data_IF_369801970000
#
_entry.id   IF_369801970000
#
_cell.length_a   1.000
_cell.length_b   1.000
_cell.length_c   1.000
_cell.angle_alpha   90.00
_cell.angle_beta   90.00
_cell.angle_gamma   90.00
#
_symmetry.space_group_name_H-M   'P 1'
#
loop_
_entity.id
_entity.type
_entity.pdbx_description
1 polymer ?
#
# COMPACT_ATOMS: atom_id res chain seq x y z
N UNK A 1 52.45 2.74 16.22
CA UNK A 1 51.63 2.62 15.01
C UNK A 1 50.07 2.17 15.49
N UNK A 2 49.05 2.95 15.05
CA UNK A 2 47.87 2.59 15.03
C UNK A 2 47.35 2.15 14.21
N UNK A 3 46.90 0.60 14.33
CA UNK A 3 45.86 -0.05 13.46
C UNK A 3 44.94 0.67 12.69
N UNK A 4 45.22 0.69 11.67
CA UNK A 4 44.11 1.36 10.22
C UNK A 4 42.92 0.50 10.65
N UNK A 5 41.86 1.18 11.07
CA UNK A 5 40.14 -0.24 11.66
C UNK A 5 40.27 0.22 10.18
N UNK A 6 39.89 -0.66 9.19
CA UNK A 6 38.68 -0.56 8.45
C UNK A 6 37.28 -0.26 8.66
N UNK A 7 36.99 0.54 8.21
CA UNK A 7 35.39 0.81 8.95
C UNK A 7 34.10 0.12 7.61
N UNK A 8 33.14 -0.31 8.62
CA UNK A 8 32.31 -1.35 7.98
C UNK A 8 30.95 -0.47 7.77
N UNK A 9 30.60 -0.44 6.58
CA UNK A 9 29.39 0.81 5.69
C UNK A 9 28.41 -0.34 6.48
N UNK A 10 27.16 -0.12 6.64
CA UNK A 10 25.66 -0.75 6.61
C UNK A 10 25.06 0.23 6.30
N UNK A 11 23.90 -0.01 5.17
CA UNK A 11 23.00 1.03 4.15
C UNK A 11 21.51 0.55 4.67
N UNK A 12 20.56 0.92 5.72
CA UNK A 12 19.57 0.21 5.25
C UNK A 12 18.38 1.44 4.60
N UNK A 13 18.14 1.36 3.38
CA UNK A 13 17.19 2.64 3.11
C UNK A 13 17.95 3.51 2.75
N UNK A 14 17.70 4.56 3.19
CA UNK A 14 18.48 6.23 3.22
C UNK A 14 19.17 5.82 4.83
N UNK A 15 19.33 5.27 5.66
CA UNK A 15 20.27 5.40 7.08
C UNK A 15 21.34 4.70 6.25
N UNK A 16 22.41 5.19 6.48
CA UNK A 16 23.86 4.70 6.57
C UNK A 16 24.28 4.67 7.87
N UNK A 17 24.65 3.68 8.02
CA UNK A 17 25.73 3.44 9.60
C UNK A 17 26.91 2.65 9.27
N UNK A 18 27.95 3.54 9.79
CA UNK A 18 29.71 3.60 9.17
C UNK A 18 30.06 3.06 10.70
N UNK A 19 30.51 1.71 11.10
CA UNK A 19 30.79 0.84 12.16
C UNK A 19 32.82 1.22 12.17
N UNK A 20 33.50 1.11 12.94
CA UNK A 20 34.42 0.40 13.80
C UNK A 20 34.92 -0.28 14.79
N UNK A 21 35.72 -1.34 14.79
CA UNK A 21 35.90 -2.83 15.12
C UNK A 21 36.08 -2.06 17.37
N UNK A 22 36.51 -0.62 17.47
CA UNK A 22 36.77 -0.02 18.44
C UNK A 22 35.37 0.76 19.17
N UNK A 23 34.00 -0.08 18.68
CA UNK A 23 33.05 0.42 19.48
C UNK A 23 32.68 1.64 19.12
N UNK A 24 32.83 2.63 18.09
CA UNK A 24 32.68 3.89 17.49
C UNK A 24 31.69 3.34 16.19
N UNK A 25 30.20 4.03 16.09
CA UNK A 25 29.31 4.06 15.06
C UNK A 25 28.87 5.55 14.45
N UNK A 26 28.96 6.15 13.53
CA UNK A 26 27.97 6.92 12.91
C UNK A 26 27.24 6.49 11.94
N UNK A 27 26.13 6.83 12.40
CA UNK A 27 24.83 7.40 11.63
C UNK A 27 24.52 8.35 10.98
N UNK A 28 23.79 8.39 9.35
CA UNK A 28 23.49 9.48 8.94
C UNK A 28 22.28 8.91 8.14
N UNK A 29 21.54 10.14 8.23
CA UNK A 29 20.40 9.79 8.10
C UNK A 29 20.02 11.66 7.36
N UNK A 30 18.16 11.12 6.25
CA UNK A 30 17.72 12.72 5.99
C UNK A 30 18.63 13.10 5.37
N UNK A 31 19.84 12.63 4.42
CA UNK A 31 20.53 12.92 3.83
C UNK A 31 19.93 13.68 2.67
N UNK A 32 20.46 15.14 2.37
CA UNK A 32 20.02 15.87 1.49
C UNK A 32 21.01 17.08 0.48
N UNK A 33 21.04 16.90 -0.77
CA UNK A 33 21.94 16.96 -1.67
C UNK A 33 21.61 18.59 -2.11
N UNK A 34 21.89 19.68 -1.90
CA UNK A 34 21.63 20.87 -2.68
C UNK A 34 22.16 20.77 -3.83
N UNK A 35 21.34 21.81 -4.73
CA UNK A 35 21.59 22.35 -6.26
C UNK A 35 23.00 22.70 -6.44
N UNK A 36 23.70 23.06 -5.46
CA UNK A 36 24.67 23.75 -5.51
C UNK A 36 26.13 22.84 -4.77
N UNK A 37 25.63 21.52 -4.75
CA UNK A 37 25.95 20.52 -4.32
C UNK A 37 26.53 20.18 -2.79
N UNK A 38 26.04 21.29 -2.27
CA UNK A 38 26.06 21.53 -0.63
C UNK A 38 25.24 19.72 -0.13
N UNK A 39 25.46 19.03 1.27
CA UNK A 39 24.91 18.00 1.58
C UNK A 39 24.57 18.38 2.81
N UNK A 40 23.41 17.91 3.47
CA UNK A 40 22.81 17.98 5.10
C UNK A 40 22.73 16.74 5.17
N UNK A 41 22.59 16.18 6.61
CA UNK A 41 22.96 15.30 6.92
C UNK A 41 22.19 15.21 8.08
N UNK A 42 21.19 14.35 9.09
CA UNK A 42 20.90 14.22 10.50
C UNK A 42 22.50 13.04 10.61
N UNK A 43 23.57 13.58 11.89
CA UNK A 43 24.06 12.79 12.34
C UNK A 43 24.21 12.09 13.48
N UNK A 44 23.82 11.06 13.65
CA UNK A 44 24.13 10.65 15.37
C UNK A 44 25.07 9.50 15.47
N UNK A 45 26.13 9.79 16.72
CA UNK A 45 27.47 9.11 17.33
C UNK A 45 26.74 8.30 18.19
N UNK A 46 27.38 7.11 18.09
CA UNK A 46 27.42 6.10 19.63
C UNK A 46 29.32 5.42 19.45
N UNK A 47 29.51 5.98 20.96
CA UNK A 47 30.46 4.80 21.21
C UNK A 47 29.65 4.02 22.21
N UNK A 48 30.44 2.74 21.88
CA UNK A 48 30.00 1.28 22.97
C UNK A 48 30.61 1.37 24.63
N UNK A 49 31.87 2.15 24.43
CA UNK A 49 32.23 2.25 25.81
C UNK A 49 31.67 3.58 26.63
N UNK A 50 30.96 4.27 25.99
CA UNK A 50 30.46 5.70 26.79
C UNK A 50 29.22 5.61 26.94
N UNK A 51 28.18 4.76 26.32
CA UNK A 51 26.56 4.56 27.01
C UNK A 51 25.92 5.98 26.51
N UNK A 52 26.30 6.70 25.98
CA UNK A 52 25.79 7.96 25.58
C UNK A 52 25.19 7.89 24.26
N UNK A 53 24.20 8.23 23.31
CA UNK A 53 24.19 8.34 21.87
C UNK A 53 24.71 10.03 21.91
N UNK A 54 25.67 10.54 20.60
CA UNK A 54 25.53 12.08 20.65
C UNK A 54 24.50 12.57 19.59
N UNK A 55 22.99 13.22 20.01
CA UNK A 55 22.80 13.11 18.88
C UNK A 55 23.51 14.74 18.41
N UNK A 56 23.18 15.11 16.91
CA UNK A 56 23.93 16.09 16.44
C UNK A 56 22.79 16.25 15.64
N UNK A 57 21.88 17.45 15.58
CA UNK A 57 21.31 17.70 14.65
C UNK A 57 21.83 18.01 13.40
N UNK A 58 21.03 18.66 11.93
CA UNK A 58 21.44 18.58 10.99
C UNK A 58 22.81 19.36 10.52
N UNK A 59 23.35 18.71 10.12
CA UNK A 59 24.74 19.20 9.83
C UNK A 59 25.22 19.31 8.18
N UNK A 60 25.59 20.55 7.75
CA UNK A 60 26.04 20.88 6.32
C UNK A 60 27.51 20.04 6.63
N UNK A 61 27.74 18.84 5.75
CA UNK A 61 29.10 18.41 5.46
C UNK A 61 30.03 18.97 4.98
N UNK A 62 29.91 20.17 3.99
CA UNK A 62 30.85 21.21 4.08
C UNK A 62 31.25 22.01 4.05
N UNK A 63 30.72 22.63 5.95
CA UNK A 63 31.27 23.60 6.40
C UNK A 63 31.87 23.59 7.49
N UNK A 64 33.20 23.99 7.02
CA UNK A 64 34.18 23.70 8.09
C UNK A 64 33.83 24.32 9.95
N UNK A 65 33.28 25.07 9.76
CA UNK A 65 32.69 26.03 10.75
C UNK A 65 31.86 25.29 11.90
N UNK A 66 30.80 24.22 11.50
CA UNK A 66 30.16 23.33 12.07
C UNK A 66 30.63 22.14 12.55
N UNK A 67 31.64 21.67 11.88
CA UNK A 67 32.60 20.51 12.25
C UNK A 67 34.26 20.78 13.55
N UNK A 68 34.01 22.00 13.43
CA UNK A 68 34.91 22.70 14.69
C UNK A 68 34.61 22.64 15.71
N UNK A 69 32.96 22.76 16.16
CA UNK A 69 32.31 23.29 17.42
C UNK A 69 31.94 21.43 17.84
N UNK A 70 31.50 21.05 16.93
CA UNK A 70 31.28 19.20 16.98
C UNK A 70 32.43 18.58 17.53
N UNK A 71 33.71 18.92 16.61
CA UNK A 71 35.00 17.99 17.29
C UNK A 71 35.57 18.52 18.40
N UNK A 72 35.16 19.37 18.89
CA UNK A 72 35.44 20.16 20.02
C UNK A 72 34.97 19.33 21.27
N UNK A 73 33.39 19.41 20.85
CA UNK A 73 32.34 18.59 22.01
C UNK A 73 33.41 17.16 21.92
N UNK A 74 32.94 17.00 20.93
CA UNK A 74 33.33 15.09 21.25
C UNK A 74 34.73 14.62 21.47
N UNK A 75 35.60 15.82 21.25
CA UNK A 75 36.96 15.23 22.00
C UNK A 75 37.35 15.68 23.24
N UNK A 76 36.18 16.67 23.75
CA UNK A 76 36.11 16.60 25.64
C UNK A 76 35.26 15.30 25.87
N UNK A 77 34.41 14.43 25.04
CA UNK A 77 33.90 13.48 25.84
C UNK A 77 34.74 12.47 25.66
N UNK A 78 35.39 11.95 24.34
CA UNK A 78 36.15 10.57 24.49
C UNK A 78 37.84 11.32 23.53
N UNK A 79 39.16 11.33 24.21
CA UNK A 79 40.38 11.69 23.49
C UNK A 79 41.29 10.03 23.09
N UNK A 80 40.20 9.34 23.38
CA UNK A 80 40.41 8.11 22.93
C UNK A 80 40.21 7.29 21.40
N UNK A 81 39.59 8.38 20.62
CA UNK A 81 39.24 8.28 19.81
C UNK A 81 39.74 9.43 18.91
N UNK A 82 39.92 9.57 17.86
CA UNK A 82 40.15 10.37 16.60
C UNK A 82 39.07 10.77 15.88
N UNK A 83 38.58 11.52 16.27
CA UNK A 83 37.24 11.69 15.88
C UNK A 83 37.01 12.85 14.62
N UNK A 84 38.03 13.65 14.05
CA UNK A 84 37.99 13.77 12.90
C UNK A 84 38.51 12.74 11.91
N UNK A 85 39.30 12.06 11.86
CA UNK A 85 39.47 10.65 11.57
C UNK A 85 38.30 9.90 10.82
N UNK A 86 37.46 9.75 11.66
CA UNK A 86 36.19 8.63 12.04
C UNK A 86 35.24 9.68 11.13
N UNK A 87 34.96 10.97 11.37
CA UNK A 87 33.83 11.41 10.66
C UNK A 87 34.25 11.70 9.64
N UNK A 88 35.54 12.23 9.07
CA UNK A 88 35.63 12.20 7.54
C UNK A 88 35.29 11.04 6.93
N UNK A 89 35.63 9.53 7.50
CA UNK A 89 35.80 8.17 6.97
C UNK A 89 34.56 7.99 7.03
N UNK A 90 33.49 8.31 7.79
CA UNK A 90 32.34 8.17 7.69
C UNK A 90 31.63 9.04 6.37
N UNK A 91 31.54 10.24 6.33
CA UNK A 91 31.56 11.08 5.47
C UNK A 91 31.58 10.85 4.29
N UNK A 92 32.89 10.05 3.87
CA UNK A 92 33.68 10.05 2.28
C UNK A 92 32.71 8.39 2.08
N UNK A 93 32.72 7.56 2.90
CA UNK A 93 32.19 6.22 2.68
C UNK A 93 30.55 6.65 2.46
N UNK A 94 29.89 7.32 3.01
CA UNK A 94 28.12 7.70 2.72
C UNK A 94 28.24 8.31 1.44
N UNK A 95 28.68 9.36 1.29
CA UNK A 95 28.71 9.86 0.52
C UNK A 95 29.00 9.54 -0.91
N UNK A 96 30.29 8.50 -1.34
CA UNK A 96 30.16 7.75 -2.59
C UNK A 96 29.38 6.94 -2.46
N UNK A 97 28.84 6.20 -1.10
CA UNK A 97 27.54 5.48 -1.51
C UNK A 97 26.30 5.97 -1.93
N UNK A 98 26.22 6.91 -1.42
CA UNK A 98 25.10 7.78 -1.76
C UNK A 98 24.95 8.32 -3.09
N UNK A 99 25.74 8.92 -3.50
CA UNK A 99 26.45 9.61 -4.93
C UNK A 99 26.22 8.23 -6.12
N UNK A 100 26.89 6.91 -5.72
CA UNK A 100 26.82 5.65 -6.70
C UNK A 100 25.47 5.30 -6.77
N UNK A 101 24.24 5.49 -6.09
CA UNK A 101 22.93 5.19 -5.84
C UNK A 101 22.81 3.92 -6.00
N UNK A 102 21.90 3.24 -6.61
CA UNK A 102 21.71 2.14 -7.10
C UNK A 102 22.39 1.47 -8.84
N UNK A 103 23.09 0.32 -7.84
CA UNK A 103 24.09 -0.27 -8.94
C UNK A 103 23.36 -0.83 -10.23
N UNK A 104 23.74 -0.40 -11.53
CA UNK A 104 23.06 -0.70 -12.55
C UNK A 104 23.50 -2.62 -12.61
N UNK A 105 22.53 -3.54 -13.17
CA UNK A 105 22.77 -4.66 -13.20
C UNK A 105 22.15 -5.33 -14.46
N UNK A 106 22.99 -6.31 -14.65
CA UNK A 106 22.40 -7.25 -16.00
C UNK A 106 21.44 -8.07 -15.48
N UNK A 107 20.09 -8.11 -16.15
CA UNK A 107 18.71 -9.03 -15.86
C UNK A 107 19.37 -10.37 -15.69
N UNK A 108 20.42 -10.71 -16.22
CA UNK A 108 20.71 -12.13 -16.62
C UNK A 108 21.84 -12.52 -15.81
N UNK A 109 21.82 -11.92 -14.92
CA UNK A 109 22.92 -12.11 -13.35
C UNK A 109 22.18 -12.04 -11.81
N UNK A 110 20.56 -11.75 -12.09
CA UNK A 110 19.83 -11.47 -11.26
C UNK A 110 19.50 -13.30 -10.92
N UNK A 111 19.74 -13.86 -9.60
CA UNK A 111 18.71 -14.77 -9.54
C UNK A 111 17.55 -15.20 -10.21
N UNK A 112 16.87 -16.46 -10.56
CA UNK A 112 15.64 -16.38 -11.24
C UNK A 112 14.75 -16.16 -10.23
N UNK A 113 13.68 -14.93 -10.13
CA UNK A 113 12.84 -14.25 -9.19
C UNK A 113 12.09 -15.47 -9.01
N UNK A 114 11.39 -15.88 -7.91
CA UNK A 114 10.29 -16.83 -7.45
C UNK A 114 9.04 -15.81 -8.57
N UNK A 115 7.95 -16.75 -9.10
CA UNK A 115 7.18 -15.72 -9.38
C UNK A 115 5.91 -15.46 -8.19
N UNK A 116 6.16 -14.17 -8.50
CA UNK A 116 5.23 -12.72 -7.83
C UNK A 116 3.71 -13.92 -7.37
N UNK A 117 3.53 -13.84 -5.77
CA UNK A 117 2.88 -14.62 -5.41
C UNK A 117 1.04 -13.79 -5.14
N UNK A 118 0.22 -14.23 -5.19
CA UNK A 118 -1.30 -13.77 -4.65
C UNK A 118 -0.96 -13.76 -3.07
N UNK A 119 -1.26 -12.50 -2.35
CA UNK A 119 -1.27 -12.35 -0.66
C UNK A 119 -2.67 -12.42 -0.46
N UNK A 120 -3.83 -12.03 -1.37
CA UNK A 120 -4.94 -12.09 -1.18
C UNK A 120 -5.66 -12.30 -2.87
N UNK A 121 -5.85 -13.55 -3.09
CA UNK A 121 -7.04 -13.42 -4.17
C UNK A 121 -7.00 -12.82 -5.32
N UNK A 122 -5.78 -12.33 -5.49
CA UNK A 122 -5.68 -11.67 -7.36
C UNK A 122 -5.99 -10.33 -6.79
N UNK A 123 -6.35 -9.89 -5.60
CA UNK A 123 -6.35 -8.35 -5.01
C UNK A 123 -5.13 -7.75 -4.42
N UNK A 124 -4.25 -8.29 -4.04
CA UNK A 124 -3.61 -7.69 -3.13
C UNK A 124 -2.21 -8.59 -3.90
N UNK A 125 -1.16 -8.43 -4.41
CA UNK A 125 0.19 -9.00 -4.91
C UNK A 125 1.23 -8.81 -3.81
N UNK A 126 2.07 -9.87 -4.08
CA UNK A 126 3.41 -9.35 -3.05
C UNK A 126 4.69 -8.23 -3.35
N UNK A 127 4.92 -7.48 -2.87
CA UNK A 127 5.79 -6.70 -3.22
C UNK A 127 5.01 -5.36 -4.32
N UNK A 128 3.63 -5.48 -4.31
CA UNK A 128 3.18 -4.58 -5.08
C UNK A 128 2.04 -3.84 -4.23
N UNK A 129 1.95 -2.29 -5.01
CA UNK A 129 0.68 -1.69 -4.42
C UNK A 129 -0.56 -1.82 -5.41
N UNK A 130 -1.53 -1.85 -4.70
CA UNK A 130 -3.10 -2.06 -4.86
C UNK A 130 -3.97 -0.83 -4.33
N UNK A 131 -4.27 -0.22 -5.29
CA UNK A 131 -5.31 0.73 -5.31
C UNK A 131 -6.63 0.47 -4.94
N UNK A 132 -7.67 0.67 -4.25
CA UNK A 132 -8.99 0.45 -3.50
C UNK A 132 -9.67 2.09 -3.53
N UNK A 133 -10.54 2.27 -4.91
CA UNK A 133 -10.91 3.55 -4.40
C UNK A 133 -12.56 3.78 -4.87
N UNK A 134 -12.87 4.52 -4.76
CA UNK A 134 -14.49 4.81 -4.24
C UNK A 134 -15.31 5.95 -3.70
N UNK A 135 -16.44 6.29 -3.76
CA UNK A 135 -16.67 7.32 -3.17
C UNK A 135 -16.88 7.89 -1.61
N UNK A 136 -16.75 8.79 -1.02
CA UNK A 136 -16.59 8.97 0.32
C UNK A 136 -17.80 8.32 1.05
N UNK A 137 -17.76 7.24 2.49
CA UNK A 137 -18.77 6.44 2.70
C UNK A 137 -18.96 5.24 2.30
N UNK A 138 -18.50 4.76 1.16
CA UNK A 138 -18.94 3.68 0.32
C UNK A 138 -18.29 2.08 1.07
N UNK A 139 -17.66 2.36 2.18
CA UNK A 139 -17.44 1.23 3.47
C UNK A 139 -15.94 0.68 3.03
N UNK A 140 -14.53 1.67 2.50
CA UNK A 140 -13.78 1.09 1.93
C UNK A 140 -13.05 0.38 2.93
N UNK A 141 -12.97 1.40 4.32
CA UNK A 141 -11.78 0.80 5.37
C UNK A 141 -12.65 -0.45 6.39
N UNK A 142 -13.77 -0.57 6.19
CA UNK A 142 -14.45 -2.16 6.69
C UNK A 142 -14.07 -3.11 5.68
N UNK A 143 -13.98 -2.88 4.39
CA UNK A 143 -13.94 -4.02 3.63
C UNK A 143 -11.99 -3.93 3.26
N UNK A 144 -11.41 -2.63 3.49
CA UNK A 144 -9.66 -3.18 3.77
C UNK A 144 -9.31 -4.15 4.76
N UNK A 145 -10.43 -3.41 6.35
CA UNK A 145 -10.00 -4.40 7.72
C UNK A 145 -10.27 -5.64 7.22
N UNK A 146 -11.10 -6.23 6.79
CA UNK A 146 -11.40 -7.82 6.68
C UNK A 146 -10.40 -8.57 5.69
N UNK A 147 -10.11 -7.76 4.84
CA UNK A 147 -8.86 -8.40 3.98
C UNK A 147 -7.87 -8.65 4.86
N UNK A 148 -7.48 -7.24 5.37
CA UNK A 148 -6.20 -7.30 6.05
C UNK A 148 -5.90 -8.44 8.13
N UNK A 149 -7.38 -8.73 7.96
CA UNK A 149 -7.72 -9.77 9.08
C UNK A 149 -7.36 -10.85 8.53
N UNK A 150 -8.05 -11.19 6.90
CA UNK A 150 -7.61 -12.65 6.37
C UNK A 150 -6.38 -12.86 6.01
N UNK A 151 -5.49 -11.55 5.96
CA UNK A 151 -4.37 -12.06 5.56
C UNK A 151 -3.16 -11.98 6.55
N UNK A 152 -3.61 -11.41 7.56
CA UNK A 152 -3.15 -11.54 8.80
C UNK A 152 -3.16 -12.74 10.23
N UNK A 153 -4.40 -13.10 9.44
CA UNK A 153 -4.76 -14.92 10.28
C UNK A 153 -4.12 -15.86 9.15
N UNK A 154 -4.29 -15.83 7.50
CA UNK A 154 -4.18 -16.56 6.90
C UNK A 154 -5.59 -17.56 6.71
N UNK A 155 -6.65 -16.72 7.01
CA UNK A 155 -8.14 -17.44 6.83
C UNK A 155 -8.43 -16.70 5.60
N UNK A 156 -8.57 -18.14 4.72
CA UNK A 156 -9.72 -17.39 3.94
C UNK A 156 -11.11 -16.62 3.46
N UNK A 157 -11.08 -15.71 2.89
CA UNK A 157 -12.33 -15.10 3.17
C UNK A 157 -13.22 -14.49 2.08
N UNK A 158 -14.06 -14.97 1.60
CA UNK A 158 -15.23 -14.49 0.41
C UNK A 158 -14.72 -15.27 -0.99
N UNK A 159 -14.53 -16.34 -0.77
CA UNK A 159 -13.89 -17.18 -1.80
C UNK A 159 -12.61 -16.42 -2.52
N UNK A 160 -11.98 -15.74 -1.42
CA UNK A 160 -10.67 -14.91 -1.68
C UNK A 160 -9.27 -15.96 -0.52
N UNK A 161 -8.41 -16.46 -1.36
CA UNK A 161 -7.68 -17.25 -0.68
C UNK A 161 -6.27 -16.09 0.02
N UNK A 162 -5.94 -16.62 1.27
CA UNK A 162 -5.10 -15.69 1.55
C UNK A 162 -3.76 -16.35 1.82
N UNK A 163 -2.74 -15.72 1.89
CA UNK A 163 -1.78 -15.80 2.33
C UNK A 163 -1.11 -14.85 3.64
N UNK A 164 -0.61 -15.91 4.43
CA UNK A 164 -0.72 -15.12 5.86
C UNK A 164 0.80 -13.78 6.11
N UNK A 165 0.41 -13.43 6.35
CA UNK A 165 1.33 -11.91 6.47
C UNK A 165 0.85 -10.96 7.47
N UNK A 166 1.57 -10.27 8.60
CA UNK A 166 1.60 -9.32 9.43
C UNK A 166 1.22 -7.83 8.50
N UNK A 167 -0.04 -7.65 9.28
CA UNK A 167 -0.49 -6.88 8.57
C UNK A 167 -0.20 -5.02 9.62
N UNK A 168 0.09 -3.92 8.85
CA UNK A 168 -0.05 -3.04 10.02
C UNK A 168 -0.98 -1.65 9.32
N UNK A 169 -1.88 -1.49 9.66
CA UNK A 169 -2.91 0.17 9.27
C UNK A 169 -1.71 1.14 9.84
N UNK A 170 -2.09 2.39 8.83
CA UNK A 170 -1.46 3.97 8.68
C UNK A 170 -2.70 3.75 8.29
N UNK A 171 -3.38 4.77 9.68
CA UNK A 171 -4.66 5.73 9.64
C UNK A 171 -4.67 7.02 9.96
N UNK A 172 -5.37 7.84 9.35
CA UNK A 172 -5.02 9.32 9.64
C UNK A 172 -6.33 9.59 9.92
N UNK A 173 -7.57 8.76 9.96
CA UNK A 173 -8.87 9.10 9.42
C UNK A 173 -9.58 8.63 11.10
N UNK A 174 -9.48 7.22 11.56
CA UNK A 174 -9.99 6.86 12.29
C UNK A 174 -9.25 6.82 13.44
N UNK A 175 -10.15 6.55 15.33
CA UNK A 175 -9.36 6.29 16.01
C UNK A 175 -9.17 4.83 16.54
N UNK A 176 -7.89 4.68 17.26
CA UNK A 176 -7.21 3.36 17.64
C UNK A 176 -8.57 2.96 18.28
N UNK A 177 -8.86 3.26 19.48
CA UNK A 177 -10.09 2.56 19.99
C UNK A 177 -11.47 2.62 18.76
N UNK A 178 -12.07 2.69 17.42
CA UNK A 178 -12.79 2.57 16.71
C UNK A 178 -12.26 1.44 16.41
N UNK A 179 -10.58 1.36 15.71
CA UNK A 179 -9.99 0.52 14.93
C UNK A 179 -10.17 -0.70 15.32
N UNK A 180 -9.99 -1.41 16.69
CA UNK A 180 -9.91 -1.88 17.69
C UNK A 180 -11.09 -2.88 17.56
N UNK A 181 -12.27 -2.06 17.72
CA UNK A 181 -13.46 -2.79 18.11
C UNK A 181 -14.19 -3.34 16.87
N UNK A 182 -13.66 -2.63 15.52
CA UNK A 182 -13.87 -3.12 13.84
C UNK A 182 -12.80 -4.16 13.70
N UNK A 183 -11.56 -4.38 14.15
CA UNK A 183 -11.45 -5.81 13.93
C UNK A 183 -11.42 -6.82 15.07
N UNK A 184 -11.69 -6.39 16.15
CA UNK A 184 -12.39 -7.54 17.19
C UNK A 184 -13.58 -7.99 16.45
N UNK A 185 -14.67 -7.07 16.10
CA UNK A 185 -16.12 -7.52 15.47
C UNK A 185 -15.64 -8.92 14.38
N UNK A 186 -14.67 -8.37 13.85
CA UNK A 186 -14.43 -9.71 12.36
C UNK A 186 -13.93 -10.53 13.09
N UNK A 187 -12.90 -10.97 13.83
CA UNK A 187 -11.89 -11.77 14.73
C UNK A 187 -13.17 -13.25 14.97
N UNK A 188 -13.98 -11.98 15.83
CA UNK A 188 -15.26 -13.16 16.48
C UNK A 188 -16.39 -13.87 15.34
N UNK A 189 -16.32 -12.89 14.12
CA UNK A 189 -17.09 -13.58 13.34
C UNK A 189 -16.21 -14.66 12.77
N UNK A 190 -14.99 -14.70 12.65
CA UNK A 190 -13.95 -16.11 12.40
C UNK A 190 -13.42 -17.13 13.56
N UNK A 191 -13.76 -16.82 14.31
CA UNK A 191 -13.80 -17.76 15.81
C UNK A 191 -12.59 -17.10 16.41
N UNK A 192 -11.73 -16.71 16.06
CA UNK A 192 -10.49 -16.44 16.80
C UNK A 192 -10.60 -15.58 17.86
N UNK A 193 -9.79 -15.83 18.81
CA UNK A 193 -9.11 -15.41 20.00
C UNK A 193 -8.78 -13.96 19.99
N UNK A 194 -9.36 -13.22 20.86
CA UNK A 194 -8.13 -11.69 20.73
C UNK A 194 -8.27 -11.10 22.70
N UNK A 195 -7.38 -10.64 22.96
CA UNK A 195 -6.53 -9.92 23.89
C UNK A 195 -8.12 -8.82 24.09
N UNK A 196 -8.49 -8.30 25.55
CA UNK A 196 -8.69 -7.23 26.15
C UNK A 196 -8.43 -6.60 26.03
N UNK A 197 -8.90 -4.84 25.43
CA UNK A 197 -8.55 -3.87 25.63
C UNK A 197 -8.89 -2.93 27.11
N UNK A 198 -7.80 -1.93 27.11
CA UNK A 198 -6.31 -2.25 26.74
C UNK A 198 -5.73 -3.40 27.40
N UNK A 199 -4.98 -4.54 26.61
CA UNK A 199 -4.27 -5.02 27.61
C UNK A 199 -2.83 -4.66 27.71
N UNK A 200 -2.24 -4.76 29.04
CA UNK A 200 -1.14 -4.54 29.22
C UNK A 200 0.01 -5.77 28.88
N UNK A 201 -0.37 -6.68 28.48
CA UNK A 201 -0.18 -8.11 28.26
C UNK A 201 -0.25 -8.26 27.01
N UNK A 202 -1.05 -7.72 26.60
CA UNK A 202 -0.88 -8.37 24.81
C UNK A 202 0.92 -8.55 24.20
N UNK A 203 1.20 -9.39 23.68
CA UNK A 203 2.30 -9.85 23.16
C UNK A 203 2.78 -9.11 22.23
N UNK A 204 3.85 -8.68 22.11
CA UNK A 204 4.21 -7.83 21.29
C UNK A 204 4.59 -8.81 19.79
N UNK A 205 4.53 -10.11 19.98
CA UNK A 205 4.50 -11.00 18.78
C UNK A 205 3.17 -11.54 18.37
N UNK A 206 2.06 -10.49 17.91
CA UNK A 206 0.95 -10.46 17.00
C UNK A 206 0.15 -11.72 17.03
N UNK A 207 0.44 -12.52 17.89
CA UNK A 207 -0.09 -13.51 18.46
C UNK A 207 -1.81 -13.62 18.47
N UNK A 208 -2.07 -12.77 19.09
CA UNK A 208 -3.43 -11.81 19.04
C UNK A 208 -4.65 -12.46 18.09
N UNK A 209 -4.42 -12.18 16.71
CA UNK A 209 -5.03 -12.38 15.32
C UNK A 209 -5.23 -10.62 14.91
N UNK A 210 -4.98 -10.15 16.08
CA UNK A 210 -4.74 -8.07 15.60
C UNK A 210 -4.11 -7.63 14.88
N UNK A 211 -5.03 -7.39 13.77
CA UNK A 211 -3.55 -6.30 12.64
C UNK A 211 -3.15 -5.00 13.72
N UNK A 212 -1.53 -4.94 13.27
CA UNK A 212 -1.22 -3.99 14.39
C UNK A 212 -1.53 -2.43 13.33
N UNK A 213 -1.49 -1.41 14.46
CA UNK A 213 -2.25 -0.20 13.66
C UNK A 213 -1.08 1.10 14.60
N UNK A 214 -1.33 2.28 13.49
CA UNK A 214 -0.92 3.21 14.30
C UNK A 214 -1.47 4.10 13.72
N UNK A 215 -2.11 4.88 14.39
CA UNK A 215 -2.90 6.59 13.67
C UNK A 215 -1.42 7.60 13.51
N UNK A 216 -1.90 8.49 12.40
CA UNK A 216 -0.82 9.29 11.59
C UNK A 216 -1.40 10.62 12.24
N UNK A 217 -0.26 11.13 12.01
CA UNK A 217 -0.64 13.05 12.56
C UNK A 217 0.06 13.78 11.51
N UNK A 218 1.37 13.23 10.91
CA UNK A 218 1.70 13.80 9.37
C UNK A 218 1.48 12.56 8.20
N UNK A 219 2.40 13.80 7.27
CA UNK A 219 2.23 12.73 5.72
C UNK A 219 3.60 11.61 5.94
N UNK A 220 3.08 10.58 5.25
CA UNK A 220 3.54 9.24 5.32
C UNK A 220 5.40 9.51 5.15
N UNK A 221 5.78 10.37 4.44
CA UNK A 221 7.43 10.61 3.95
C UNK A 221 7.95 11.00 5.30
N UNK A 222 7.49 11.84 6.43
CA UNK A 222 7.92 12.12 7.38
C UNK A 222 8.34 11.05 8.40
N UNK A 223 7.40 9.83 8.48
CA UNK A 223 7.69 9.13 9.63
C UNK A 223 8.68 7.74 8.67
N UNK A 224 9.18 7.68 7.40
CA UNK A 224 9.78 6.11 6.61
C UNK A 224 10.79 5.64 7.52
N UNK A 225 11.36 6.43 7.91
CA UNK A 225 12.44 5.79 8.88
C UNK A 225 12.01 4.95 9.91
N UNK A 226 10.90 5.37 11.13
CA UNK A 226 10.52 4.53 12.14
C UNK A 226 9.30 3.78 11.46
N UNK A 227 9.09 4.05 10.74
CA UNK A 227 8.12 3.03 9.91
C UNK A 227 9.06 1.60 9.68
N UNK A 228 10.14 1.82 8.64
CA UNK A 228 10.73 0.67 8.12
C UNK A 228 11.31 0.36 9.49
N UNK A 229 12.01 0.55 11.04
CA UNK A 229 12.27 0.13 11.85
C UNK A 229 10.96 -0.71 12.24
N UNK A 230 9.84 -0.32 12.64
CA UNK A 230 9.11 -1.18 13.32
C UNK A 230 8.28 -2.29 12.29
N UNK A 231 8.60 -2.17 10.82
CA UNK A 231 8.00 -2.99 9.82
C UNK A 231 9.34 -3.97 9.96
N UNK A 232 10.50 -3.76 9.81
CA UNK A 232 11.03 -5.08 10.50
C UNK A 232 11.18 -5.75 11.47
N UNK A 233 11.23 -4.85 12.61
CA UNK A 233 10.98 -6.14 14.47
C UNK A 233 9.67 -6.76 14.25
N UNK A 234 8.40 -5.90 13.56
CA UNK A 234 6.94 -6.53 13.74
C UNK A 234 7.31 -7.35 12.89
N UNK A 235 8.06 -7.71 11.69
CA UNK A 235 8.39 -8.65 10.37
C UNK A 235 6.91 -8.27 9.60
N UNK A 236 6.39 -7.22 9.62
CA UNK A 236 5.48 -6.86 8.77
C UNK A 236 5.39 -7.17 7.28
N UNK A 237 4.79 -7.69 6.69
CA UNK A 237 4.48 -7.74 5.06
C UNK A 237 3.30 -7.40 4.31
N UNK A 238 2.68 -6.61 4.92
CA UNK A 238 1.01 -5.53 4.31
C UNK A 238 1.34 -4.29 4.87
N UNK A 239 1.10 -3.26 4.09
CA UNK A 239 0.87 -2.00 4.95
C UNK A 239 -0.45 -1.32 4.34
N UNK A 240 -1.53 -1.46 4.82
CA UNK A 240 -2.62 -0.41 4.57
C UNK A 240 -2.37 1.10 5.18
N UNK A 241 -3.11 2.07 3.85
CA UNK A 241 -3.01 3.36 3.68
C UNK A 241 -4.35 4.14 4.23
N UNK A 242 -4.97 4.69 4.94
CA UNK A 242 -5.97 4.90 5.32
C UNK A 242 -5.94 6.08 5.43
N UNK A 243 -6.06 7.17 5.01
CA UNK A 243 -6.94 7.39 3.31
C UNK A 243 -5.34 7.62 2.78
N UNK A 244 -5.45 7.84 1.49
CA UNK A 244 -4.26 8.18 0.81
C UNK A 244 -4.47 9.78 0.46
N UNK A 245 -5.67 10.85 0.91
CA UNK A 245 -5.28 11.94 0.95
C UNK A 245 -4.81 12.79 1.49
N UNK A 246 -4.65 12.40 2.95
CA UNK A 246 -4.39 12.82 3.84
C UNK A 246 -2.36 12.61 4.18
N UNK A 247 -2.26 11.28 3.85
CA UNK A 247 -0.97 10.61 3.92
C UNK A 247 -0.11 11.43 2.89
N UNK A 248 -0.49 11.61 1.52
CA UNK A 248 0.29 12.37 0.40
C UNK A 248 0.92 13.87 1.02
N UNK A 249 0.51 14.07 2.19
CA UNK A 249 0.72 15.95 3.05
C UNK A 249 1.13 16.73 1.82
N UNK A 250 0.06 16.89 1.40
CA UNK A 250 -0.41 18.36 -0.06
C UNK A 250 -1.77 18.03 -0.43
N UNK A 251 -1.86 18.61 -1.74
CA UNK A 251 -3.21 18.92 -2.63
C UNK A 251 -3.19 17.29 -2.89
N UNK A 252 -4.42 15.98 -3.31
CA UNK A 252 -3.89 14.94 -3.65
C UNK A 252 -3.67 15.33 -5.52
N UNK A 253 -4.08 16.15 -5.73
CA UNK A 253 -4.01 16.97 -7.29
C UNK A 253 -2.86 17.39 -7.96
N UNK A 254 -2.02 17.36 -6.76
CA UNK A 254 -0.22 17.58 -7.44
C UNK A 254 0.53 16.85 -7.54
N UNK A 255 1.09 16.64 -8.91
CA UNK A 255 1.69 16.09 -9.00
C UNK A 255 3.19 15.67 -8.12
N UNK A 256 3.78 16.77 -7.60
CA UNK A 256 4.32 16.15 -6.82
C UNK A 256 4.15 16.22 -5.38
N UNK A 257 3.27 16.44 -4.84
CA UNK A 257 2.73 15.28 -3.36
C UNK A 257 2.84 14.17 -3.73
N UNK A 258 1.70 13.53 -5.00
CA UNK A 258 1.61 12.37 -5.08
C UNK A 258 2.74 11.46 -5.12
N UNK A 259 3.85 11.88 -6.10
CA UNK A 259 5.34 11.37 -6.65
C UNK A 259 5.72 11.18 -5.14
N UNK A 260 5.91 12.08 -4.43
CA UNK A 260 6.60 11.93 -2.52
C UNK A 260 5.87 10.64 -1.96
N UNK A 261 4.36 10.78 -2.17
CA UNK A 261 4.03 9.95 -1.05
C UNK A 261 4.01 8.19 -2.11
N UNK A 262 4.23 8.41 -3.21
CA UNK A 262 4.40 6.52 -3.70
C UNK A 262 6.24 6.33 -3.42
N UNK A 263 7.21 7.52 -3.75
CA UNK A 263 8.65 7.45 -3.20
C UNK A 263 8.62 6.48 -1.92
N UNK A 264 8.17 7.66 -1.17
CA UNK A 264 7.68 6.85 0.57
C UNK A 264 7.27 5.77 0.97
N UNK A 265 6.27 5.18 -0.18
CA UNK A 265 5.86 3.47 -0.06
C UNK A 265 6.89 2.99 -0.63
N UNK A 266 7.90 3.52 -1.98
CA UNK A 266 8.99 2.64 -2.57
C UNK A 266 9.91 2.01 -1.73
N UNK A 267 10.51 3.41 -0.61
CA UNK A 267 11.56 3.45 0.24
C UNK A 267 10.82 2.25 1.54
N UNK A 268 9.74 2.43 2.19
CA UNK A 268 9.19 0.94 3.30
C UNK A 268 9.63 0.11 2.39
N UNK A 269 9.20 -0.23 1.15
CA UNK A 269 9.63 -1.31 0.25
C UNK A 269 10.92 -2.36 0.12
N UNK A 270 11.85 -0.97 0.36
CA UNK A 270 13.27 -1.74 0.08
C UNK A 270 13.43 -2.27 1.75
N UNK A 271 13.14 -3.13 1.84
CA UNK A 271 13.86 -4.22 3.10
C UNK A 271 14.03 -6.11 2.14
N UNK A 272 14.30 -6.64 3.49
CA UNK A 272 15.03 -7.87 2.44
C UNK A 272 13.71 -8.76 2.44
N UNK A 273 12.46 -8.07 2.88
CA UNK A 273 11.69 -8.89 2.53
C UNK A 273 10.30 -7.98 1.56
N UNK A 274 9.69 -8.24 0.53
CA UNK A 274 8.53 -7.71 -0.09
C UNK A 274 7.76 -7.23 0.78
N UNK A 275 7.34 -5.72 0.25
CA UNK A 275 6.31 -5.25 0.99
C UNK A 275 5.16 -4.69 -0.01
N UNK A 276 3.70 -5.33 0.09
CA UNK A 276 2.99 -5.23 -0.63
C UNK A 276 2.15 -4.10 0.37
N UNK A 277 1.39 -2.89 -0.81
CA UNK A 277 0.35 -1.80 0.07
C UNK A 277 -1.08 -2.01 -0.50
N UNK A 278 -2.01 -1.50 0.52
CA UNK A 278 -3.41 -1.54 0.13
C UNK A 278 -3.35 0.12 0.38
N UNK A 279 -4.08 0.69 -0.87
CA UNK A 279 -3.83 2.35 -0.69
C UNK A 279 -5.24 2.39 -0.56
N UNK A 280 -6.03 2.93 0.21
CA UNK A 280 -7.73 3.50 -0.21
C UNK A 280 -7.58 5.17 -0.20
N UNK A 281 -8.47 5.29 -1.68
CA UNK A 281 -8.36 6.54 -1.86
C UNK A 281 -9.86 6.92 -2.69
N UNK A 282 -10.42 8.46 -2.10
CA UNK A 282 -11.64 8.87 -2.05
C UNK A 282 -11.41 9.33 -3.92
N UNK A 283 -13.13 8.87 -4.83
CA UNK A 283 -13.28 9.66 -6.12
C UNK A 283 -13.56 10.84 -6.00
N UNK A 284 -13.76 11.65 -6.55
CA UNK A 284 -14.07 13.18 -7.01
C UNK A 284 -15.76 13.08 -7.05
N UNK A 285 -16.58 14.33 -6.18
CA UNK A 285 -17.63 14.72 -6.45
C UNK A 285 -18.39 14.37 -7.93
N UNK A 286 -17.36 15.07 -8.90
CA UNK A 286 -17.94 15.05 -10.14
C UNK A 286 -18.01 13.57 -10.71
N UNK A 287 -17.25 12.50 -10.55
CA UNK A 287 -16.93 11.54 -10.95
C UNK A 287 -18.22 10.66 -10.27
N UNK A 288 -18.88 10.98 -9.84
CA UNK A 288 -19.88 10.24 -8.88
C UNK A 288 -21.28 10.06 -10.15
N UNK A 289 -21.03 11.08 -11.10
CA UNK A 289 -22.15 10.73 -12.25
C UNK A 289 -21.84 10.16 -13.23
N UNK A 290 -20.17 9.34 -13.00
CA UNK A 290 -19.89 9.05 -14.86
C UNK A 290 -19.52 6.82 -14.70
N UNK A 291 -19.71 6.65 -15.45
CA UNK A 291 -20.25 5.16 -15.29
C UNK A 291 -18.32 4.28 -15.11
N UNK A 292 -17.47 4.99 -14.94
CA UNK A 292 -16.32 5.23 -14.57
C UNK A 292 -15.70 6.24 -13.62
N UNK A 293 -15.67 5.95 -12.27
CA UNK A 293 -15.09 6.93 -11.68
C UNK A 293 -13.64 6.67 -11.32
N UNK A 294 -13.17 7.88 -11.88
CA UNK A 294 -11.32 7.92 -11.56
C UNK A 294 -10.81 8.28 -9.63
N UNK A 295 -9.83 7.79 -9.19
CA UNK A 295 -9.40 8.25 -8.55
C UNK A 295 -9.31 9.73 -7.93
N UNK A 296 -9.51 10.10 -6.84
CA UNK A 296 -8.94 11.84 -6.90
C UNK A 296 -8.06 12.37 -6.49
N UNK A 297 -7.41 13.11 -7.60
CA UNK A 297 -6.02 13.75 -7.47
C UNK A 297 -5.61 13.41 -8.57
N UNK A 298 -3.98 13.83 -8.61
CA UNK A 298 -3.26 13.90 -10.07
C UNK A 298 -3.49 12.42 -10.90
N UNK A 299 -2.98 12.06 -12.25
CA UNK A 299 -3.22 10.93 -12.86
C UNK A 299 -2.12 9.65 -12.59
N UNK A 300 -1.21 10.01 -11.40
CA UNK A 300 -0.31 8.96 -10.79
C UNK A 300 -0.61 8.44 -10.14
N UNK A 301 -2.15 8.36 -9.21
CA UNK A 301 -2.49 7.65 -8.72
C UNK A 301 -3.49 6.35 -9.53
N UNK A 302 -3.35 6.30 -10.96
CA UNK A 302 -3.86 5.75 -11.36
C UNK A 302 -2.79 5.07 -12.23
N UNK A 303 -1.55 5.42 -12.69
CA UNK A 303 -0.59 5.33 -13.50
C UNK A 303 0.44 4.51 -12.84
N UNK A 304 0.88 4.69 -11.29
CA UNK A 304 1.59 4.15 -10.22
C UNK A 304 1.04 3.15 -9.52
N UNK A 305 0.62 2.21 -9.29
CA UNK A 305 -0.43 1.24 -8.42
C UNK A 305 0.12 0.42 -9.38
N UNK A 306 0.42 -0.77 -9.50
CA UNK A 306 0.06 -2.49 -10.11
C UNK A 306 -0.94 -2.73 -10.45
N UNK A 307 -1.94 -2.33 -9.29
CA UNK A 307 -3.66 -2.60 -9.73
C UNK A 307 -4.24 -2.20 -9.17
N UNK A 308 -5.27 -1.86 -9.08
CA UNK A 308 -6.45 -0.98 -9.48
C UNK A 308 -7.63 -1.68 -8.96
N UNK A 309 -9.02 -1.14 -8.12
CA UNK A 309 -9.78 -1.62 -7.93
C UNK A 309 -11.08 -0.73 -7.40
N UNK A 310 -12.22 -0.04 -8.54
CA UNK A 310 -13.38 0.82 -7.64
C UNK A 310 -14.46 0.17 -7.38
N UNK A 311 -14.43 0.75 -6.07
CA UNK A 311 -15.74 -0.04 -4.84
C UNK A 311 -16.73 0.77 -5.26
N UNK A 312 -17.97 0.01 -5.77
CA UNK A 312 -19.38 0.27 -5.53
C UNK A 312 -19.79 -0.42 -4.35
N UNK A 313 -21.41 0.55 -4.05
CA UNK A 313 -21.88 -0.22 -2.81
C UNK A 313 -23.30 0.04 -3.55
N UNK A 314 -23.65 -0.93 -2.70
CA UNK A 314 -25.76 -0.92 -3.05
C UNK A 314 -25.89 -1.48 -1.51
N UNK A 315 -26.66 -0.07 -0.73
CA UNK A 315 -27.01 -1.15 0.12
C UNK A 315 -28.79 -0.34 0.75
N UNK A 316 -29.59 -0.97 1.05
CA UNK A 316 -31.04 -1.01 1.06
C UNK A 316 -31.10 -0.28 2.43
N UNK A 317 -32.29 0.55 2.69
CA UNK A 317 -32.72 1.48 3.73
C UNK A 317 -33.15 0.34 4.87
N UNK A 318 -31.98 0.67 5.83
CA UNK A 318 -32.53 -0.49 7.27
C UNK A 318 -31.95 -2.04 6.85
N UNK A 319 -31.41 -2.28 6.27
CA UNK A 319 -30.76 -3.67 6.04
C UNK A 319 -29.00 -3.21 7.19
N UNK A 320 -28.97 -4.51 7.46
CA UNK A 320 -27.98 -5.08 8.52
C UNK A 320 -26.86 -5.67 7.08
N UNK A 321 -26.65 -5.02 6.34
CA UNK A 321 -25.90 -5.53 5.18
C UNK A 321 -25.62 -4.80 4.01
N UNK A 322 -24.28 -4.84 3.59
CA UNK A 322 -24.05 -3.86 2.59
C UNK A 322 -23.42 -4.44 1.00
N UNK A 323 -24.04 -4.45 0.03
CA UNK A 323 -23.36 -5.34 -1.33
C UNK A 323 -22.25 -4.58 -1.61
N UNK A 324 -21.56 -5.40 -2.40
CA UNK A 324 -20.03 -4.26 -2.56
C UNK A 324 -19.25 -5.06 -4.27
N UNK A 325 -19.66 -4.41 -5.03
CA UNK A 325 -18.68 -4.53 -6.40
C UNK A 325 -17.31 -3.98 -5.96
N UNK A 326 -16.38 -4.74 -6.58
CA UNK A 326 -14.85 -4.47 -7.19
C UNK A 326 -14.64 -4.49 -8.00
N UNK A 327 -14.21 -3.78 -9.03
CA UNK A 327 -14.43 -3.58 -10.38
C UNK A 327 -12.76 -3.26 -10.95
N UNK A 328 -11.90 -4.24 -11.01
CA UNK A 328 -10.64 -4.10 -11.56
C UNK A 328 -10.37 -3.22 -12.98
N UNK A 329 -9.56 -2.28 -12.73
CA UNK A 329 -9.79 -1.00 -13.37
C UNK A 329 -8.75 -1.47 -14.00
N UNK A 330 -7.23 -1.98 -13.49
CA UNK A 330 -6.33 -1.62 -14.34
C UNK A 330 -5.23 -3.08 -13.25
N UNK A 331 -4.16 -3.26 -14.10
CA UNK A 331 -3.12 -4.41 -13.68
C UNK A 331 -1.84 -4.40 -14.95
N UNK A 332 -0.62 -4.22 -14.23
CA UNK A 332 0.17 -4.39 -14.89
C UNK A 332 0.78 -6.07 -14.42
N UNK A 333 0.15 -6.82 -13.96
CA UNK A 333 0.54 -8.18 -13.22
C UNK A 333 -0.20 -9.20 -14.30
N UNK A 334 -1.42 -9.05 -14.97
CA UNK A 334 -1.56 -9.81 -16.37
C UNK A 334 -2.93 -9.13 -16.49
N UNK A 335 -4.19 -10.11 -17.14
CA UNK A 335 -5.50 -9.22 -17.98
C UNK A 335 -6.32 -8.87 -16.52
N UNK A 336 -7.21 -8.29 -17.11
CA UNK A 336 -8.34 -7.68 -16.08
C UNK A 336 -8.87 -8.49 -15.36
N UNK A 337 -9.56 -8.77 -14.69
CA UNK A 337 -9.80 -10.21 -13.60
C UNK A 337 -11.82 -9.53 -14.03
N UNK A 338 -12.30 -10.59 -13.91
CA UNK A 338 -14.24 -10.47 -13.89
C UNK A 338 -14.32 -9.68 -12.23
N UNK A 339 -14.94 -8.87 -12.37
CA UNK A 339 -15.66 -8.38 -10.63
C UNK A 339 -15.90 -8.79 -9.61
N UNK A 340 -15.29 -8.41 -8.46
CA UNK A 340 -15.74 -9.60 -6.93
C UNK A 340 -16.16 -8.92 -6.47
N UNK A 341 -17.92 -9.39 -6.36
CA UNK A 341 -19.26 -9.45 -5.44
C UNK A 341 -18.78 -9.77 -4.31
N UNK A 342 -19.37 -8.49 -3.19
CA UNK A 342 -18.95 -9.06 -1.55
C UNK A 342 -20.12 -8.48 -1.13
N UNK A 343 -20.88 -9.37 -0.24
CA UNK A 343 -21.71 -8.71 0.82
C UNK A 343 -21.12 -8.59 2.74
N UNK A 344 -21.07 -7.51 2.56
CA UNK A 344 -20.66 -7.12 3.86
C UNK A 344 -22.05 -7.26 5.04
N UNK A 345 -21.94 -8.03 6.13
CA UNK A 345 -23.09 -8.13 7.25
C UNK A 345 -22.82 -7.71 8.17
N UNK A 346 -23.88 -7.39 9.26
CA UNK A 346 -23.46 -7.01 10.69
C UNK A 346 -24.37 -7.19 11.19
N UNK A 347 -23.87 -8.39 11.83
CA UNK A 347 -24.62 -9.38 12.74
C UNK A 347 -23.88 -10.22 13.58
N UNK A 348 -24.18 -9.69 15.10
CA UNK A 348 -22.64 -10.04 15.86
C UNK A 348 -21.49 -10.12 15.34
N UNK A 349 -21.00 -8.89 14.75
CA UNK A 349 -19.51 -9.08 14.29
C UNK A 349 -19.90 -8.52 12.61
N UNK A 350 -18.48 -8.18 11.67
CA UNK A 350 -18.83 -8.16 10.67
C UNK A 350 -18.00 -9.22 9.59
N UNK A 351 -18.37 -9.61 8.91
CA UNK A 351 -18.49 -10.79 8.46
C UNK A 351 -18.61 -10.21 6.31
N UNK A 352 -18.20 -10.84 5.86
CA UNK A 352 -18.23 -10.49 4.37
C UNK A 352 -18.06 -12.02 3.81
N UNK A 353 -18.88 -12.40 2.77
CA UNK A 353 -19.68 -13.12 1.50
C UNK A 353 -18.76 -13.07 0.52
N UNK A 354 -19.09 -13.98 -0.24
CA UNK A 354 -19.29 -13.71 -2.07
C UNK A 354 -20.47 -13.71 -2.37
N UNK A 355 -20.82 -12.81 -3.58
CA UNK A 355 -22.05 -12.50 -3.74
C UNK A 355 -21.78 -12.34 -5.46
N UNK A 356 -23.25 -13.04 -6.09
CA UNK A 356 -22.94 -12.77 -7.20
C UNK A 356 -23.62 -11.86 -7.53
N UNK A 357 -22.49 -10.59 -8.52
CA UNK A 357 -23.13 -8.94 -8.77
C UNK A 357 -24.06 -9.12 -9.77
N UNK A 358 -24.49 -10.26 -10.27
CA UNK A 358 -25.67 -10.38 -11.54
C UNK A 358 -26.85 -10.00 -10.57
N UNK A 359 -27.05 -10.51 -9.56
CA UNK A 359 -28.14 -10.38 -8.79
C UNK A 359 -28.73 -9.24 -8.30
N UNK A 360 -27.80 -8.37 -8.01
CA UNK A 360 -28.07 -6.82 -7.26
C UNK A 360 -28.25 -5.88 -8.43
N UNK A 361 -29.22 -5.64 -9.16
CA UNK A 361 -29.53 -4.57 -10.24
C UNK A 361 -28.57 -3.03 -10.26
N UNK A 362 -28.27 -2.62 -9.37
CA UNK A 362 -27.83 -2.02 -8.55
C UNK A 362 -26.09 -1.93 -8.64
N UNK A 363 -25.81 -2.65 -8.36
CA UNK A 363 -24.31 -3.38 -8.93
C UNK A 363 -23.94 -3.18 -10.45
N UNK A 364 -25.04 -4.16 -10.77
CA UNK A 364 -24.98 -4.82 -12.05
C UNK A 364 -24.66 -3.84 -13.26
N UNK A 365 -25.63 -2.65 -12.78
CA UNK A 365 -24.59 -1.55 -13.87
C UNK A 365 -23.38 -0.73 -14.11
N UNK A 366 -22.35 -1.37 -13.43
CA UNK A 366 -21.06 -0.97 -12.81
C UNK A 366 -20.60 -2.32 -14.02
N UNK A 367 -21.11 -3.17 -14.55
CA UNK A 367 -20.65 -3.85 -15.05
C UNK A 367 -20.30 -3.49 -16.70
N UNK A 368 -19.22 -4.48 -17.09
CA UNK A 368 -19.08 -3.77 -18.69
C UNK A 368 -20.36 -4.18 -19.92
N UNK A 369 -20.27 -3.42 -20.85
CA UNK A 369 -21.53 -3.71 -21.52
C UNK A 369 -21.68 -5.06 -22.47
N UNK A 370 -20.81 -5.72 -22.51
CA UNK A 370 -20.94 -7.34 -23.12
C UNK A 370 -21.52 -8.09 -21.53
N UNK A 371 -21.29 -7.60 -20.57
CA UNK A 371 -21.45 -8.81 -18.96
C UNK A 371 -23.08 -8.03 -19.08
N UNK A 372 -23.18 -6.65 -18.89
CA UNK A 372 -24.91 -6.23 -18.81
C UNK A 372 -25.46 -6.86 -20.44
N UNK A 373 -24.88 -7.16 -21.10
CA UNK A 373 -25.97 -7.74 -22.12
C UNK A 373 -25.89 -8.91 -21.91
N UNK A 374 -25.41 -10.00 -21.70
CA UNK A 374 -24.97 -11.22 -21.31
C UNK A 374 -26.53 -11.55 -20.57
N UNK A 375 -26.60 -11.00 -19.20
CA UNK A 375 -27.71 -10.63 -18.42
C UNK A 375 -29.03 -10.49 -18.77
N UNK A 376 -28.84 -10.03 -19.80
CA UNK A 376 -30.14 -9.16 -20.44
C UNK A 376 -30.58 -10.19 -21.31
N UNK A 377 -30.05 -11.21 -22.22
CA UNK A 377 -29.94 -12.05 -22.87
C UNK A 377 -30.24 -13.58 -22.41
N UNK A 378 -29.87 -13.59 -20.80
CA UNK A 378 -30.46 -14.96 -20.19
C UNK A 378 -31.73 -14.35 -19.63
N UNK A 379 -32.09 -13.34 -19.29
CA UNK A 379 -33.20 -12.86 -18.78
C UNK A 379 -34.51 -12.99 -19.44
N UNK A 380 -34.24 -11.99 -21.06
CA UNK A 380 -35.28 -12.14 -21.69
C UNK A 380 -35.42 -12.73 -22.97
N UNK A 381 -34.38 -14.06 -23.66
CA UNK A 381 -33.31 -14.24 -24.41
C UNK A 381 -33.06 -12.99 -25.54
N UNK A 382 -32.93 -13.25 -26.59
CA UNK A 382 -32.22 -12.51 -28.13
C UNK A 382 -32.89 -11.78 -27.73
N UNK A 383 -31.73 -10.26 -27.69
CA UNK A 383 -32.29 -8.82 -28.23
C UNK A 383 -31.58 -8.15 -29.28
N UNK A 384 -32.11 -7.15 -29.41
CA UNK A 384 -31.88 -6.14 -30.63
C UNK A 384 -30.66 -5.15 -30.05
N UNK A 385 -30.05 -4.67 -31.33
CA UNK A 385 -28.80 -3.41 -30.50
C UNK A 385 -29.83 -2.68 -30.28
N UNK A 386 -31.25 -1.88 -30.54
CA UNK A 386 -31.95 -0.85 -29.93
C UNK A 386 -31.96 -1.01 -28.52
N UNK A 387 -33.13 -2.54 -28.24
CA UNK A 387 -33.48 -3.01 -27.31
C UNK A 387 -31.99 -2.61 -26.28
N UNK A 388 -30.75 -3.27 -26.34
CA UNK A 388 -29.91 -3.21 -25.90
C UNK A 388 -29.40 -1.66 -25.75
N UNK A 389 -29.25 -1.12 -26.52
CA UNK A 389 -28.75 0.55 -26.82
C UNK A 389 -29.95 1.39 -25.66
N UNK A 390 -31.56 0.88 -25.46
CA UNK A 390 -32.30 1.56 -24.79
C UNK A 390 -31.90 0.81 -23.14
N UNK A 391 -31.66 -0.63 -22.99
CA UNK A 391 -31.60 -1.09 -21.58
C UNK A 391 -30.17 -0.30 -20.81
N UNK A 392 -28.93 0.34 -21.74
CA UNK A 392 -28.36 0.47 -21.00
C UNK A 392 -27.44 1.85 -20.69
N UNK A 393 -28.61 2.57 -21.71
CA UNK A 393 -28.35 4.03 -21.63
C UNK A 393 -27.24 4.38 -23.05
N UNK A 394 -27.07 3.63 -23.87
CA UNK A 394 -25.78 3.45 -24.89
C UNK A 394 -25.89 3.87 -26.21
N UNK A 395 -24.86 4.46 -27.39
CA UNK A 395 -25.29 4.39 -28.59
C UNK A 395 -25.39 3.11 -29.25
N UNK A 396 -26.47 2.57 -30.68
CA UNK A 396 -26.42 1.34 -30.54
C UNK A 396 -24.57 1.24 -31.75
N UNK A 397 -24.12 2.28 -32.18
CA UNK A 397 -22.61 1.59 -32.39
C UNK A 397 -21.47 1.18 -31.37
N UNK A 398 -21.86 1.82 -29.93
CA UNK A 398 -21.24 1.31 -28.05
C UNK A 398 -21.47 0.15 -28.22
N UNK A 399 -22.77 -0.31 -28.00
CA UNK A 399 -23.27 -1.80 -27.81
C UNK A 399 -22.61 -2.48 -28.90
N UNK A 400 -23.23 -2.44 -30.58
CA UNK A 400 -22.33 -3.08 -31.35
C UNK A 400 -20.43 -3.80 -31.92
N UNK A 401 -20.00 -2.73 -31.29
CA UNK A 401 -18.66 -2.56 -30.92
C UNK A 401 -18.24 -3.17 -29.76
N UNK A 402 -18.70 -3.33 -28.68
CA UNK A 402 -18.73 -4.29 -27.74
C UNK A 402 -18.65 -5.32 -28.14
N UNK A 403 -20.00 -5.69 -28.53
CA UNK A 403 -20.43 -7.12 -28.46
C UNK A 403 -19.45 -8.13 -29.69
N UNK A 404 -19.76 -7.40 -30.74
CA UNK A 404 -18.55 -7.71 -31.57
C UNK A 404 -17.16 -8.11 -31.31
N UNK A 405 -16.42 -7.66 -30.48
CA UNK A 405 -15.28 -7.95 -29.88
C UNK A 405 -15.17 -9.07 -28.83
N UNK A 406 -16.35 -9.58 -28.26
CA UNK A 406 -16.59 -10.82 -27.19
C UNK A 406 -17.29 -11.85 -27.54
N UNK A 407 -16.21 -12.93 -28.01
CA UNK A 407 -16.52 -14.12 -28.27
C UNK A 407 -17.33 -15.33 -27.89
N UNK A 408 -17.89 -14.28 -26.47
CA UNK A 408 -19.38 -15.01 -26.19
C UNK A 408 -20.78 -14.44 -26.75
N UNK A 409 -20.54 -13.55 -27.82
CA UNK A 409 -21.81 -12.76 -28.49
C UNK A 409 -21.76 -13.28 -30.16
N UNK A 410 -22.85 -13.41 -30.96
CA UNK A 410 -23.00 -14.13 -32.35
C UNK A 410 -24.45 -13.09 -32.49
N UNK A 411 -24.38 -12.50 -33.93
CA UNK A 411 -25.18 -11.90 -33.92
C UNK A 411 -26.43 -12.83 -35.44
N UNK A 412 -27.79 -13.09 -34.98
CA UNK A 412 -28.60 -13.94 -36.02
C UNK A 412 -29.59 -13.20 -36.22
N UNK A 413 -30.42 -12.70 -37.39
CA UNK A 413 -31.43 -12.45 -37.79
C UNK A 413 -32.11 -10.97 -37.01
N UNK A 414 -30.64 -10.15 -36.80
CA UNK A 414 -30.57 -8.67 -36.46
C UNK A 414 -30.72 -8.80 -34.85
N UNK A 415 -30.78 -9.94 -33.90
CA UNK A 415 -30.84 -9.94 -32.82
C UNK A 415 -29.36 -10.82 -32.03
N UNK A 416 -28.99 -10.02 -30.94
CA UNK A 416 -27.41 -10.86 -30.32
C UNK A 416 -28.23 -11.65 -29.42
N UNK A 417 -27.47 -12.97 -29.62
CA UNK A 417 -27.51 -14.45 -28.88
C UNK A 417 -25.62 -14.74 -28.40
N UNK A 418 -25.99 -15.35 -27.17
CA UNK A 418 -24.98 -15.68 -26.31
C UNK A 418 -24.21 -17.32 -26.58
N UNK A 419 -23.04 -17.43 -27.06
CA UNK A 419 -22.86 -18.83 -26.75
C UNK A 419 -23.01 -19.63 -25.71
N UNK A 420 -23.01 -19.23 -24.61
CA UNK A 420 -22.59 -19.86 -23.55
C UNK A 420 -24.50 -20.03 -23.27
N UNK A 421 -25.76 -19.28 -24.00
CA UNK A 421 -26.95 -20.29 -23.19
C UNK A 421 -27.10 -21.65 -24.07
N UNK A 422 -26.37 -22.37 -24.39
CA UNK A 422 -26.39 -23.92 -24.07
C UNK A 422 -26.80 -24.54 -23.15
N UNK A 423 -27.76 -24.35 -22.06
CA UNK A 423 -27.89 -25.22 -21.21
C UNK A 423 -28.74 -26.57 -21.71
#
# INVERSE_FOLDING_TARGET
MTQLTVPELRVYGNTYIVSWSEGVKVRMERIYEHRDYHVDAEITIEDEAELAPHLMGPLRTSITKTWRSVLADLERVSERIDWRQRLTQATVLVLEHYRAGTPVLALGAIPTPQPTEQVLGGLVWEGMPTLLYGPGGVGKSILALNFLSAIHTGKDTAGLKAVQSNCLVLDWETSERQMWHRNREILQTQGIEYGSWPDEAAPESGRTGMVFYRFMSGPLFNDVEYLKTEIQKKNIGTVCIDSAGPACGGEPENAAATLRFFEALRLLSESEKPLQSVILAHVTHSAKKSAHASPFGSVYWINIPRNSFEIQSAQAKNSNYSDFALHHRKSNIGPLRDPIGLRLTWDRGSTIEELNIRENAQLATGLSYPERALLAIEQGGPLTTEELSELMDATSRVITSSLSRDDRFTSKNGKWESSESNW
#
